data_IF_683033261039
#
_entry.id   IF_683033261039
#
_cell.length_a   1.000
_cell.length_b   1.000
_cell.length_c   1.000
_cell.angle_alpha   90.00
_cell.angle_beta   90.00
_cell.angle_gamma   90.00
#
_symmetry.space_group_name_H-M   'P 1'
#
loop_
_entity.id
_entity.type
_entity.pdbx_description
1 polymer ?
#
# COMPACT_ATOMS: atom_id res chain seq x y z
N UNK A 1 3.63 12.09 -10.12
CA UNK A 1 2.42 12.35 -11.17
C UNK A 1 1.93 13.78 -11.31
N UNK A 2 1.30 14.45 -12.26
CA UNK A 2 0.64 15.58 -12.05
C UNK A 2 0.15 15.96 -10.89
N UNK A 3 0.40 17.48 -10.69
CA UNK A 3 0.08 18.37 -8.64
C UNK A 3 0.15 17.19 -7.90
N UNK A 4 0.69 16.22 -7.96
CA UNK A 4 1.63 14.94 -6.57
C UNK A 4 2.91 15.39 -6.14
N UNK A 5 3.45 16.20 -6.47
CA UNK A 5 4.55 16.50 -6.12
C UNK A 5 5.01 16.66 -4.60
N UNK A 6 4.55 17.40 -3.78
CA UNK A 6 4.42 17.50 -2.43
C UNK A 6 3.97 16.14 -1.92
N UNK A 7 2.88 15.36 -2.31
CA UNK A 7 2.55 13.71 -1.87
C UNK A 7 3.97 13.20 -2.38
N UNK A 8 4.16 12.77 -3.57
CA UNK A 8 5.56 12.04 -4.07
C UNK A 8 6.89 12.37 -2.80
N UNK A 9 6.97 13.63 -2.57
CA UNK A 9 8.10 14.34 -1.55
C UNK A 9 7.75 13.77 0.29
N UNK A 10 6.44 13.65 0.35
CA UNK A 10 6.27 13.16 1.90
C UNK A 10 6.58 11.80 1.58
N UNK A 11 5.91 10.97 0.80
CA UNK A 11 6.18 9.11 0.68
C UNK A 11 7.59 8.95 0.36
N UNK A 12 8.41 9.95 -0.65
CA UNK A 12 9.80 9.89 -0.55
C UNK A 12 10.29 9.95 0.99
N UNK A 13 10.53 11.39 1.76
CA UNK A 13 10.72 11.70 2.85
C UNK A 13 10.15 10.03 3.81
N UNK A 14 9.46 9.68 3.93
CA UNK A 14 8.68 8.36 5.05
C UNK A 14 9.84 7.09 4.33
N UNK A 15 10.25 6.95 3.11
CA UNK A 15 10.78 6.01 2.93
C UNK A 15 12.55 5.78 3.44
N UNK A 16 12.98 7.12 3.36
CA UNK A 16 14.41 7.54 3.93
C UNK A 16 14.26 7.68 5.46
N UNK A 17 13.31 7.67 6.23
CA UNK A 17 12.71 7.61 7.73
C UNK A 17 12.87 6.46 8.13
N UNK A 18 12.02 5.70 7.08
CA UNK A 18 12.17 3.91 7.73
C UNK A 18 13.45 3.29 7.68
N UNK A 19 14.10 3.14 6.80
CA UNK A 19 15.70 3.33 6.12
C UNK A 19 16.41 3.69 7.43
N UNK A 20 16.51 4.96 7.76
CA UNK A 20 17.20 5.45 9.07
C UNK A 20 17.07 4.67 10.52
N UNK A 21 15.58 4.75 10.42
CA UNK A 21 15.16 4.33 12.02
C UNK A 21 15.81 2.53 11.80
N UNK A 22 15.60 2.27 10.73
CA UNK A 22 16.42 0.43 10.77
C UNK A 22 17.19 0.47 11.13
N UNK A 23 18.25 1.16 10.85
CA UNK A 23 19.90 1.44 11.14
C UNK A 23 19.80 1.68 12.28
N UNK A 24 19.27 2.54 13.01
CA UNK A 24 19.21 3.41 14.50
C UNK A 24 18.87 2.74 15.26
N UNK A 25 17.76 1.47 14.76
CA UNK A 25 17.29 0.58 16.15
C UNK A 25 17.59 -0.50 16.03
N UNK A 26 18.75 -1.35 14.89
CA UNK A 26 19.06 -2.74 14.99
C UNK A 26 19.89 -3.15 15.82
N UNK A 27 20.33 -1.98 17.04
CA UNK A 27 20.94 -2.59 18.04
C UNK A 27 19.89 -2.75 19.28
N UNK A 28 19.08 -2.83 19.06
CA UNK A 28 17.97 -2.84 19.71
C UNK A 28 17.07 -4.22 19.91
N UNK A 29 17.19 -4.75 18.25
CA UNK A 29 16.95 -5.47 17.73
C UNK A 29 15.38 -5.17 17.74
N UNK A 30 15.00 -4.08 17.02
CA UNK A 30 13.74 -3.89 16.33
C UNK A 30 13.68 -3.88 15.33
N UNK A 31 12.79 -4.25 14.79
CA UNK A 31 12.42 -4.78 13.41
C UNK A 31 11.60 -3.61 12.78
N UNK A 32 11.85 -2.85 11.84
CA UNK A 32 11.30 -1.64 10.94
C UNK A 32 11.08 -2.22 9.67
N UNK A 33 9.91 -2.25 8.99
CA UNK A 33 9.28 -2.69 7.90
C UNK A 33 8.52 -1.41 7.59
N UNK A 34 8.13 -2.03 5.85
CA UNK A 34 7.30 -0.79 5.30
C UNK A 34 6.42 -2.09 4.58
N UNK A 35 5.18 -1.73 4.15
CA UNK A 35 4.20 -2.10 3.10
C UNK A 35 3.30 -0.75 2.04
N UNK A 36 3.68 -0.97 1.06
CA UNK A 36 3.51 -0.44 -0.36
C UNK A 36 2.15 -0.97 -0.99
N UNK A 37 1.29 -0.69 -0.53
CA UNK A 37 -0.24 -1.26 -1.61
C UNK A 37 -0.59 -0.12 -2.73
N UNK A 38 -0.89 -1.14 -3.49
CA UNK A 38 -1.61 -0.45 -4.77
C UNK A 38 -2.92 -0.07 -4.28
N UNK A 39 -4.18 0.15 -5.28
CA UNK A 39 -5.49 0.23 -5.16
C UNK A 39 -5.70 -0.55 -3.99
N UNK A 40 -6.30 0.29 -2.71
CA UNK A 40 -7.24 -0.28 -1.99
C UNK A 40 -8.33 0.28 -1.89
N UNK A 41 -9.92 -0.32 -1.86
CA UNK A 41 -10.83 -0.09 -1.86
C UNK A 41 -11.63 -0.21 -0.25
N UNK A 42 -12.91 0.66 -0.42
CA UNK A 42 -13.23 0.65 1.01
C UNK A 42 -12.18 1.37 2.53
N UNK A 43 -11.76 2.58 1.93
CA UNK A 43 -11.19 3.47 2.89
C UNK A 43 -11.67 4.55 2.56
N UNK A 44 -11.51 5.74 3.42
CA UNK A 44 -11.84 7.22 3.55
C UNK A 44 -10.50 7.51 2.51
N UNK A 45 -9.28 7.17 2.46
CA UNK A 45 -8.42 7.53 1.59
C UNK A 45 -8.63 8.35 0.17
N UNK A 46 -10.03 7.78 -0.95
CA UNK A 46 -9.94 8.31 -2.03
C UNK A 46 -10.98 9.42 -1.78
N UNK A 47 -12.05 9.37 -0.68
CA UNK A 47 -12.73 10.40 -0.28
C UNK A 47 -12.29 11.81 -0.17
N UNK A 48 -11.68 11.50 1.03
CA UNK A 48 -10.50 12.71 1.28
C UNK A 48 -9.72 13.43 0.58
N UNK A 49 -9.17 12.60 -0.41
CA UNK A 49 -8.56 13.36 -1.81
C UNK A 49 -9.30 13.94 -2.51
N UNK A 50 -10.38 13.81 -3.06
CA UNK A 50 -11.36 14.18 -3.86
C UNK A 50 -12.64 14.93 -2.94
N UNK A 51 -11.86 15.64 -1.81
CA UNK A 51 -12.50 16.34 -1.03
C UNK A 51 -14.31 16.09 -0.91
N UNK A 52 -14.49 14.92 -0.41
CA UNK A 52 -15.74 13.93 -0.20
C UNK A 52 -16.50 13.44 -1.50
N UNK A 53 -16.17 14.21 -2.90
CA UNK A 53 -16.32 13.55 -4.07
C UNK A 53 -16.76 12.24 -4.37
N UNK A 54 -17.51 11.77 -3.85
CA UNK A 54 -18.06 10.28 -3.83
C UNK A 54 -18.01 9.70 -5.51
N UNK A 55 -18.09 10.42 -6.25
CA UNK A 55 -18.20 9.78 -7.29
C UNK A 55 -16.89 10.01 -8.27
N UNK A 56 -16.32 10.77 -8.19
CA UNK A 56 -14.37 10.19 -8.36
C UNK A 56 -13.71 9.49 -7.05
N UNK A 57 -14.09 9.60 -6.28
CA UNK A 57 -13.54 8.46 -5.37
C UNK A 57 -14.13 7.43 -6.04
N UNK A 58 -15.09 6.79 -6.53
CA UNK A 58 -15.48 5.31 -7.04
C UNK A 58 -14.40 5.11 -8.34
N UNK A 59 -13.26 4.97 -7.88
CA UNK A 59 -12.27 4.60 -8.88
C UNK A 59 -12.15 3.45 -9.04
N UNK A 60 -12.66 2.31 -8.40
CA UNK A 60 -12.05 1.16 -8.43
C UNK A 60 -13.39 0.20 -8.44
N UNK A 61 -14.25 1.02 -9.12
CA UNK A 61 -15.64 -0.16 -9.29
C UNK A 61 -15.28 -1.35 -10.69
N UNK A 62 -14.33 -0.67 -11.50
CA UNK A 62 -14.18 -1.33 -12.88
C UNK A 62 -12.99 -2.17 -12.51
N UNK A 63 -12.44 -2.89 -11.38
CA UNK A 63 -11.57 -3.37 -11.27
C UNK A 63 -11.60 -4.55 -10.07
N UNK A 64 -10.94 -5.30 -10.09
CA UNK A 64 -10.75 -5.97 -8.25
C UNK A 64 -9.09 -5.35 -7.34
N UNK A 65 -9.66 -4.10 -6.78
CA UNK A 65 -8.62 -3.41 -5.92
C UNK A 65 -8.34 -4.59 -5.13
N UNK A 66 -7.45 -4.48 -4.16
CA UNK A 66 -6.92 -4.62 -3.03
C UNK A 66 -7.84 -4.60 -1.29
N UNK A 67 -8.14 -5.05 -0.49
CA UNK A 67 -9.35 -4.75 0.43
C UNK A 67 -8.21 -4.19 1.61
N UNK A 68 -8.27 -3.52 2.71
CA UNK A 68 -7.61 -3.04 4.07
C UNK A 68 -7.93 -4.52 4.54
N UNK A 69 -8.38 -5.72 4.50
CA UNK A 69 -8.30 -6.88 4.81
C UNK A 69 -6.93 -7.70 4.49
N UNK A 70 -6.45 -7.27 3.32
CA UNK A 70 -5.73 -8.03 2.56
C UNK A 70 -4.44 -7.26 3.14
N UNK A 71 -4.23 -5.93 2.95
CA UNK A 71 -3.42 -5.07 3.31
C UNK A 71 -2.83 -5.87 5.12
N UNK A 72 -4.03 -5.94 6.12
CA UNK A 72 -3.59 -6.33 7.24
C UNK A 72 -3.68 -7.86 7.35
N UNK A 73 -3.77 -8.33 6.80
CA UNK A 73 -2.99 -10.05 7.06
C UNK A 73 -1.89 -9.94 6.38
N UNK A 74 -1.36 -9.14 5.30
CA UNK A 74 0.71 -8.74 4.94
C UNK A 74 1.07 -8.96 5.99
N UNK A 75 0.56 -7.80 6.66
CA UNK A 75 1.40 -7.38 7.99
C UNK A 75 1.25 -7.69 9.29
N UNK A 76 -0.13 -8.56 9.38
CA UNK A 76 0.11 -9.88 10.28
C UNK A 76 0.91 -10.89 9.70
N UNK A 77 1.15 -11.42 8.75
CA UNK A 77 2.48 -12.37 8.27
C UNK A 77 3.84 -11.58 8.57
N UNK A 78 4.07 -10.33 8.23
CA UNK A 78 5.59 -9.99 8.46
C UNK A 78 5.57 -9.59 9.54
N UNK A 79 4.88 -8.99 10.87
CA UNK A 79 4.73 -9.05 12.26
C UNK A 79 5.05 -10.83 12.95
N UNK A 80 4.19 -11.45 12.03
CA UNK A 80 4.43 -12.84 13.17
C UNK A 80 5.50 -13.76 12.58
N UNK A 81 6.92 -13.36 11.51
CA UNK A 81 7.72 -13.96 11.39
C UNK A 81 9.01 -14.24 12.34
N UNK A 82 9.65 -15.24 12.35
CA UNK A 82 10.83 -15.34 14.04
C UNK A 82 11.02 -13.78 14.19
N UNK A 83 11.48 -13.76 15.38
CA UNK A 83 12.16 -12.65 15.73
C UNK A 83 13.64 -12.23 15.46
N UNK A 84 14.29 -12.99 15.11
CA UNK A 84 15.77 -12.77 13.69
C UNK A 84 15.19 -12.43 12.26
N UNK A 85 13.95 -12.54 12.09
CA UNK A 85 13.72 -12.44 10.65
C UNK A 85 12.89 -11.35 10.48
N UNK A 86 13.24 -10.01 9.33
CA UNK A 86 12.30 -9.01 9.17
C UNK A 86 12.04 -8.90 7.59
N UNK A 87 11.25 -9.06 7.16
CA UNK A 87 10.21 -8.66 5.86
C UNK A 87 10.81 -7.42 5.71
N UNK A 88 11.70 -6.66 5.77
CA UNK A 88 11.51 -5.02 5.06
C UNK A 88 11.16 -4.11 4.42
N UNK A 89 10.33 -4.66 3.06
CA UNK A 89 9.94 -4.38 2.08
C UNK A 89 9.35 -4.96 1.35
N UNK A 90 7.65 -4.63 1.62
CA UNK A 90 6.43 -5.34 0.58
C UNK A 90 5.63 -4.45 -0.42
N UNK A 91 5.74 -4.52 -1.23
CA UNK A 91 4.94 -4.29 -2.71
C UNK A 91 3.78 -5.44 -2.88
N UNK A 92 2.63 -4.69 -2.69
CA UNK A 92 1.27 -5.64 -2.84
C UNK A 92 -0.06 -4.88 -3.69
N UNK A 93 0.06 -5.85 -4.32
CA UNK A 93 -0.39 -4.94 -5.61
C UNK A 93 -1.78 -5.90 -5.84
N UNK A 94 -2.99 -5.57 -6.67
CA UNK A 94 -4.40 -6.17 -7.19
C UNK A 94 -3.40 -6.59 -8.38
N UNK A 95 -4.13 -8.21 -8.90
CA UNK A 95 -3.92 -9.20 -10.04
C UNK A 95 -4.08 -7.90 -10.95
N UNK A 96 -4.92 -6.87 -11.32
CA UNK A 96 -5.55 -6.17 -12.70
C UNK A 96 -4.67 -4.61 -12.36
N UNK A 97 -3.99 -4.66 -11.30
CA UNK A 97 -3.08 -3.38 -11.33
C UNK A 97 -1.28 -3.91 -11.28
N UNK A 98 -1.11 -4.17 -12.63
CA UNK A 98 0.42 -5.05 -12.36
C UNK A 98 1.82 -3.26 -12.40
N UNK A 99 1.36 -2.14 -12.33
CA UNK A 99 2.14 -0.87 -11.81
C UNK A 99 1.20 0.25 -11.17
N UNK A 100 1.90 1.19 -10.45
CA UNK A 100 1.27 2.29 -10.44
C UNK A 100 0.46 2.75 -10.70
N UNK A 101 0.64 2.37 -12.20
CA UNK A 101 0.00 3.48 -13.37
C UNK A 101 -0.92 2.72 -14.18
N UNK A 102 -0.89 1.48 -14.77
CA UNK A 102 -1.56 0.56 -15.36
C UNK A 102 -2.55 -0.43 -14.29
N UNK A 103 -3.65 -0.47 -15.19
CA UNK A 103 -4.79 -1.08 -14.58
C UNK A 103 -5.58 -1.40 -15.56
N UNK A 104 -6.06 -2.70 -15.38
CA UNK A 104 -6.93 -3.75 -16.62
C UNK A 104 -8.64 -2.97 -16.04
N UNK A 105 -9.04 -2.38 -16.67
CA UNK A 105 -10.20 -1.85 -16.31
C UNK A 105 -11.59 -2.53 -16.91
N UNK A 106 -11.23 -4.06 -17.26
CA UNK A 106 -12.79 -4.63 -17.72
C UNK A 106 -13.28 -5.12 -17.10
N UNK A 107 -13.61 -4.72 -16.30
CA UNK A 107 -14.57 -5.28 -14.97
C UNK A 107 -13.79 -6.13 -14.13
N UNK A 108 -14.68 -6.24 -13.07
CA UNK A 108 -14.34 -7.19 -11.85
C UNK A 108 -14.07 -8.60 -12.59
N UNK A 109 -13.53 -9.60 -11.96
CA UNK A 109 -12.94 -11.36 -12.15
C UNK A 109 -13.42 -12.06 -10.41
N UNK A 110 -13.93 -12.94 -11.24
CA UNK A 110 -14.52 -13.89 -9.98
C UNK A 110 -12.62 -14.55 -10.02
N UNK A 111 -11.54 -14.08 -9.44
CA UNK A 111 -10.67 -14.95 -9.42
C UNK A 111 -10.96 -16.58 -8.47
N UNK A 112 -10.47 -17.47 -8.97
CA UNK A 112 -10.07 -19.13 -8.33
C UNK A 112 -9.52 -18.38 -6.90
N UNK A 113 -10.04 -19.08 -6.15
CA UNK A 113 -9.28 -18.88 -4.61
C UNK A 113 -8.26 -20.40 -4.24
#
# INVERSE_FOLDING_TARGET
YPNGNVYCASKAAVQALTEGMRIDLHTHNIRVASISPGHVEDTEFAIVRFDGDKNRANIYSDFNPLTAFDIAETIYFMASRPAHVTIQDVIIMSTQQPTATIVNRNGRTDFPT
#
